data_IF_666799643113
#
_entry.id   IF_666799643113
#
_cell.length_a   1.000
_cell.length_b   1.000
_cell.length_c   1.000
_cell.angle_alpha   90.00
_cell.angle_beta   90.00
_cell.angle_gamma   90.00
#
_symmetry.space_group_name_H-M   'P 1'
#
loop_
_entity.id
_entity.type
_entity.pdbx_description
1 polymer ?
#
# COMPACT_ATOMS: atom_id res chain seq x y z
N UNK A 1 -8.78 -4.64 14.38
CA UNK A 1 -8.76 -4.95 13.14
C UNK A 1 -9.18 -3.59 12.37
N UNK A 2 -8.55 -2.46 11.69
CA UNK A 2 -8.59 -1.23 10.97
C UNK A 2 -9.82 -1.61 9.96
N UNK A 3 -10.71 -0.59 10.09
CA UNK A 3 -11.69 -0.49 8.55
C UNK A 3 -11.51 0.88 7.99
N UNK A 4 -11.08 0.88 6.77
CA UNK A 4 -11.23 2.34 6.22
C UNK A 4 -12.39 2.61 5.13
N UNK A 5 -12.41 3.36 5.53
CA UNK A 5 -13.76 4.03 4.22
C UNK A 5 -13.38 5.00 3.96
N UNK A 6 -13.36 5.53 2.33
CA UNK A 6 -13.43 6.17 1.79
C UNK A 6 -14.54 6.89 0.83
N UNK A 7 -15.06 8.12 1.18
CA UNK A 7 -16.30 8.58 0.49
C UNK A 7 -16.30 9.76 -1.00
N UNK A 8 -16.90 9.84 -1.86
CA UNK A 8 -16.94 10.42 -2.41
C UNK A 8 -15.48 11.37 -2.68
N UNK A 9 -14.34 11.03 -2.81
CA UNK A 9 -12.77 11.16 -2.72
C UNK A 9 -12.35 12.06 -3.88
N UNK A 10 -12.09 13.42 -3.79
CA UNK A 10 -11.81 13.78 -4.89
C UNK A 10 -10.02 14.54 -4.84
N UNK A 11 -9.18 14.60 -5.81
CA UNK A 11 -8.37 15.34 -5.62
C UNK A 11 -8.01 15.92 -6.47
N UNK A 12 -7.62 17.50 -6.53
CA UNK A 12 -7.19 18.13 -7.13
C UNK A 12 -5.91 18.89 -7.56
N UNK A 13 -4.93 19.51 -7.72
CA UNK A 13 -3.90 20.22 -8.00
C UNK A 13 -3.78 20.86 -9.43
N UNK A 14 -3.98 22.51 -9.17
CA UNK A 14 -3.35 23.21 -9.89
C UNK A 14 -4.46 23.67 -10.75
N UNK A 15 -6.14 23.22 -10.65
CA UNK A 15 -7.00 23.20 -11.26
C UNK A 15 -7.20 21.63 -12.49
N UNK A 16 -6.52 20.77 -12.17
CA UNK A 16 -6.01 19.45 -12.27
C UNK A 16 -6.74 18.59 -11.53
N UNK A 17 -7.72 17.26 -12.46
CA UNK A 17 -8.54 16.97 -11.43
C UNK A 17 -7.40 15.11 -11.90
N UNK A 18 -7.07 14.90 -10.85
CA UNK A 18 -5.85 13.81 -10.41
C UNK A 18 -6.88 12.54 -10.29
N UNK A 19 -8.20 12.42 -8.77
CA UNK A 19 -8.56 11.52 -8.90
C UNK A 19 -10.14 11.98 -8.37
N UNK A 20 -11.29 11.48 -9.40
CA UNK A 20 -12.75 11.69 -8.74
C UNK A 20 -13.15 10.67 -8.60
N UNK A 21 -14.42 10.84 -7.65
CA UNK A 21 -15.55 9.64 -6.77
C UNK A 21 -14.79 8.87 -6.46
N UNK A 22 -13.58 8.55 -5.57
CA UNK A 22 -13.12 7.20 -5.28
C UNK A 22 -14.17 6.95 -3.89
N UNK A 23 -14.61 5.73 -4.59
CA UNK A 23 -15.56 5.41 -2.94
C UNK A 23 -14.59 3.59 -3.10
N UNK A 24 -14.25 3.62 -1.33
CA UNK A 24 -14.09 2.18 -1.27
C UNK A 24 -14.39 2.09 0.25
N UNK A 25 -14.47 0.76 0.50
CA UNK A 25 -15.10 0.38 1.98
C UNK A 25 -14.17 -1.13 1.81
N UNK A 26 -12.82 -0.96 3.36
CA UNK A 26 -12.43 -1.86 3.61
C UNK A 26 -12.80 -2.42 4.74
N UNK A 27 -12.81 -3.72 5.20
CA UNK A 27 -12.89 -3.96 6.53
C UNK A 27 -12.21 -5.26 6.90
N UNK A 28 -11.74 -4.39 7.99
CA UNK A 28 -9.89 -5.27 8.96
C UNK A 28 -9.54 -6.44 7.90
N UNK A 29 -8.01 -6.96 7.80
CA UNK A 29 -7.02 -8.16 7.67
C UNK A 29 -7.70 -7.98 6.57
N UNK A 30 -7.64 -7.33 5.40
CA UNK A 30 -7.22 -7.11 3.84
C UNK A 30 -6.07 -6.79 3.24
N UNK A 31 -5.45 -7.58 2.38
CA UNK A 31 -4.23 -7.04 1.44
C UNK A 31 -5.16 -6.50 0.06
N UNK A 32 -5.17 -5.41 -0.16
CA UNK A 32 -5.90 -4.32 -0.90
C UNK A 32 -4.70 -4.17 -1.66
N UNK A 33 -4.68 -4.48 -3.10
CA UNK A 33 -3.65 -4.47 -4.04
C UNK A 33 -4.06 -3.57 -5.07
N UNK A 34 -3.57 -2.20 -5.04
CA UNK A 34 -4.02 -1.21 -6.05
C UNK A 34 -3.25 -0.96 -7.72
N UNK A 35 -3.91 -1.11 -8.58
CA UNK A 35 -3.60 -1.07 -9.92
C UNK A 35 -3.98 -0.05 -10.67
N UNK A 36 -3.11 0.01 -12.35
CA UNK A 36 -3.64 0.89 -13.05
C UNK A 36 -2.10 1.42 -13.39
N UNK A 37 -2.45 2.35 -14.96
CA UNK A 37 -1.87 2.99 -15.48
C UNK A 37 -0.41 4.07 -14.56
N UNK A 38 0.98 4.16 -15.03
CA UNK A 38 1.50 4.98 -14.18
C UNK A 38 0.93 6.67 -14.21
N UNK A 39 0.67 7.41 -13.19
CA UNK A 39 0.27 8.61 -13.10
C UNK A 39 -1.23 8.94 -12.84
N UNK A 40 -1.84 7.68 -13.07
CA UNK A 40 -3.70 7.99 -12.45
C UNK A 40 -4.31 7.83 -10.78
N UNK A 41 -3.02 8.65 -10.13
CA UNK A 41 -3.16 8.91 -8.76
C UNK A 41 -2.83 7.83 -7.43
N UNK A 42 -2.55 6.85 -8.13
CA UNK A 42 -2.50 5.65 -6.61
C UNK A 42 -1.87 6.13 -5.38
N UNK A 43 -0.03 6.71 -5.99
CA UNK A 43 0.68 7.24 -4.81
C UNK A 43 -0.30 8.37 -4.67
N UNK A 44 -0.83 9.51 -5.20
CA UNK A 44 -1.89 10.30 -4.23
C UNK A 44 -2.68 9.80 -3.53
N UNK A 45 -3.23 8.45 -3.70
CA UNK A 45 -3.98 7.90 -2.86
C UNK A 45 -3.43 7.12 -1.05
N UNK A 46 -2.16 6.72 -1.77
CA UNK A 46 -1.55 6.63 -0.71
C UNK A 46 -1.02 7.62 0.07
N UNK A 47 -0.76 8.61 -0.34
CA UNK A 47 -0.65 9.81 0.73
C UNK A 47 -1.96 10.85 1.04
N UNK A 48 -2.87 10.40 0.61
CA UNK A 48 -4.44 10.49 1.44
C UNK A 48 -4.15 9.85 2.33
N UNK A 49 -4.42 8.25 2.20
CA UNK A 49 -4.69 7.02 3.37
C UNK A 49 -3.34 7.87 4.66
N UNK A 50 -2.00 8.29 4.90
CA UNK A 50 -1.25 8.78 5.66
C UNK A 50 -1.15 10.29 5.72
N UNK A 51 -2.11 11.12 5.40
CA UNK A 51 -2.55 12.45 5.82
C UNK A 51 -1.23 12.98 5.74
N UNK A 52 -0.70 12.68 4.28
CA UNK A 52 0.64 13.61 3.75
C UNK A 52 -0.43 14.56 2.37
N UNK A 53 -1.46 14.35 2.13
CA UNK A 53 -2.10 15.12 0.95
C UNK A 53 -4.02 15.26 1.50
N UNK A 54 -4.32 16.17 1.88
CA UNK A 54 -5.96 16.45 2.15
C UNK A 54 -7.11 15.73 0.92
N UNK A 55 -7.97 15.18 0.69
CA UNK A 55 -8.47 14.93 -0.28
C UNK A 55 -9.52 16.71 -0.96
N UNK A 56 -9.45 17.05 -1.97
CA UNK A 56 -9.93 17.88 -2.48
C UNK A 56 -11.60 18.27 -2.20
N UNK A 57 -12.26 16.99 -1.81
CA UNK A 57 -13.76 16.57 -1.88
C UNK A 57 -13.77 15.10 -1.20
N UNK A 58 -14.86 15.08 -0.27
CA UNK A 58 -15.08 13.63 0.13
C UNK A 58 -14.43 13.78 1.26
N UNK A 59 -13.90 12.45 2.07
CA UNK A 59 -13.62 12.37 3.63
C UNK A 59 -13.42 10.85 3.54
N UNK A 60 -12.21 10.58 4.14
CA UNK A 60 -11.17 9.16 4.25
C UNK A 60 -11.65 8.98 6.02
N UNK A 61 -12.26 7.94 6.68
CA UNK A 61 -12.72 7.11 7.49
C UNK A 61 -11.50 6.08 8.04
N UNK A 62 -10.90 6.13 9.37
CA UNK A 62 -10.16 4.89 9.67
C UNK A 62 -11.33 4.42 10.60
N UNK A 63 -11.66 3.66 11.34
CA UNK A 63 -12.51 2.97 12.10
C UNK A 63 -13.59 3.82 12.54
N UNK A 64 -14.67 4.00 11.45
CA UNK A 64 -15.32 4.83 11.30
C UNK A 64 -14.84 6.84 12.22
N UNK A 65 -13.75 6.64 11.73
CA UNK A 65 -13.49 8.29 12.41
C UNK A 65 -12.47 9.29 11.09
N UNK A 66 -12.92 10.61 11.17
CA UNK A 66 -11.97 11.16 9.97
C UNK A 66 -10.11 10.69 10.68
N UNK A 67 -9.32 10.78 8.89
CA UNK A 67 -8.00 10.56 9.44
C UNK A 67 -7.76 11.97 10.67
N UNK A 68 -6.87 10.96 11.57
CA UNK A 68 -5.49 12.43 12.29
C UNK A 68 -5.36 13.31 11.00
N UNK A 69 -4.97 14.68 11.00
CA UNK A 69 -4.30 15.49 10.41
C UNK A 69 -2.71 15.30 9.62
N UNK A 70 -2.71 14.71 10.59
CA UNK A 70 -0.93 14.50 10.72
C UNK A 70 -0.71 12.32 10.65
N UNK A 71 0.22 12.40 9.79
CA UNK A 71 0.80 10.61 10.37
C UNK A 71 0.75 10.27 11.32
N UNK A 72 0.24 9.34 12.24
CA UNK A 72 -0.13 8.37 13.38
C UNK A 72 1.24 7.16 13.31
N UNK A 73 1.21 6.57 14.56
CA UNK A 73 2.25 5.20 14.79
C UNK A 73 1.40 4.02 13.62
N UNK A 74 -0.06 4.44 13.89
CA UNK A 74 -1.26 3.14 13.55
C UNK A 74 -1.01 3.11 11.97
N UNK A 75 -0.57 3.90 11.53
CA UNK A 75 -0.28 3.96 9.90
C UNK A 75 1.24 3.43 8.96
N UNK A 76 1.88 2.78 9.08
CA UNK A 76 3.07 2.53 8.63
C UNK A 76 3.36 2.64 7.14
N UNK A 77 4.43 2.93 6.65
CA UNK A 77 4.32 3.10 5.06
C UNK A 77 5.87 2.89 4.85
N UNK A 78 5.80 1.75 3.76
CA UNK A 78 7.12 1.66 2.91
C UNK A 78 7.07 2.52 1.75
N UNK A 79 8.07 2.77 1.10
CA UNK A 79 8.30 3.63 0.01
C UNK A 79 9.20 3.02 -0.89
N UNK A 80 8.92 2.89 -2.24
CA UNK A 80 9.63 2.43 -3.29
C UNK A 80 11.49 2.82 -2.93
N UNK A 81 11.91 3.67 -2.40
CA UNK A 81 12.86 4.40 -1.90
C UNK A 81 13.26 4.01 -0.74
N UNK A 82 13.87 3.21 -0.09
CA UNK A 82 13.80 3.35 1.21
C UNK A 82 14.22 4.27 2.45
N UNK A 83 13.43 4.60 3.10
CA UNK A 83 13.66 5.49 3.92
C UNK A 83 15.04 5.09 5.10
N UNK A 84 16.17 4.57 4.84
CA UNK A 84 16.87 4.02 5.99
C UNK A 84 17.66 5.20 6.67
N UNK A 85 17.97 5.24 7.29
CA UNK A 85 19.16 6.24 7.78
C UNK A 85 20.50 5.83 7.22
N UNK A 86 21.49 6.54 6.83
CA UNK A 86 23.11 5.67 6.19
C UNK A 86 23.92 5.89 7.24
N UNK A 87 23.48 6.64 8.44
CA UNK A 87 24.50 6.90 9.56
C UNK A 87 24.20 6.30 11.04
N UNK A 88 23.39 5.25 10.94
CA UNK A 88 22.85 4.16 12.49
C UNK A 88 22.94 3.06 11.34
N UNK A 89 23.10 2.37 12.39
CA UNK A 89 23.38 1.06 12.30
C UNK A 89 21.80 0.02 11.76
N UNK A 90 22.21 -1.43 11.55
CA UNK A 90 20.48 -1.45 11.18
C UNK A 90 19.78 -1.74 12.18
N UNK A 91 20.43 -2.07 13.82
CA UNK A 91 19.89 -1.65 15.02
C UNK A 91 19.10 -0.72 14.99
N UNK A 92 19.76 0.15 14.96
CA UNK A 92 19.65 1.22 15.37
C UNK A 92 18.60 2.40 14.26
N UNK A 93 18.27 1.76 13.43
CA UNK A 93 17.31 1.81 12.13
C UNK A 93 15.98 1.81 12.66
N UNK A 94 15.89 0.37 13.29
CA UNK A 94 15.01 -0.06 13.72
C UNK A 94 14.40 0.70 14.92
N UNK A 95 15.56 0.68 15.89
CA UNK A 95 15.21 1.42 17.38
C UNK A 95 14.98 2.73 17.51
N UNK A 96 15.17 3.29 16.44
CA UNK A 96 15.11 4.86 16.23
C UNK A 96 13.45 5.42 16.25
N UNK A 97 12.55 4.32 15.92
CA UNK A 97 10.75 4.39 15.85
C UNK A 97 10.64 4.32 17.37
N UNK A 98 11.27 3.66 18.30
CA UNK A 98 10.32 3.20 19.27
C UNK A 98 11.03 4.14 20.50
N UNK A 99 12.19 4.40 20.23
CA UNK A 99 12.93 5.39 20.28
C UNK A 99 12.46 6.93 20.73
N UNK A 100 12.42 7.07 19.45
CA UNK A 100 11.38 8.63 19.81
C UNK A 100 10.00 8.62 20.44
N UNK A 101 9.48 7.57 20.36
CA UNK A 101 8.01 7.80 20.45
C UNK A 101 8.16 7.27 22.60
N UNK A 102 9.20 6.68 23.00
CA UNK A 102 8.81 6.90 24.19
C UNK A 102 10.07 7.49 25.20
N UNK A 103 10.54 8.44 23.90
CA UNK A 103 11.58 9.31 24.56
C UNK A 103 11.54 10.54 23.79
N UNK A 104 10.04 11.25 23.77
CA UNK A 104 10.02 12.86 22.64
C UNK A 104 11.05 14.04 23.17
N UNK A 105 11.19 13.79 24.45
CA UNK A 105 12.37 15.10 24.76
C UNK A 105 13.72 14.87 24.45
N UNK A 106 14.35 13.59 24.79
CA UNK A 106 15.57 13.25 24.44
C UNK A 106 15.89 12.41 22.50
N UNK A 107 15.17 11.84 22.54
CA UNK A 107 14.87 10.77 21.41
C UNK A 107 15.70 9.56 21.40
N UNK A 108 15.82 9.68 22.74
CA UNK A 108 17.16 8.36 22.94
C UNK A 108 16.75 7.85 24.07
N UNK A 109 16.34 6.03 24.07
CA UNK A 109 16.18 5.67 25.61
C UNK A 109 17.60 5.22 26.42
N UNK A 110 18.09 4.97 27.81
CA UNK A 110 18.93 4.59 28.63
C UNK A 110 18.44 3.34 29.40
N UNK A 111 19.97 3.04 30.09
CA UNK A 111 19.56 2.02 30.80
C UNK A 111 18.64 0.86 29.97
N UNK A 112 18.03 0.33 30.86
CA UNK A 112 17.05 -1.31 31.36
C UNK A 112 15.64 -1.04 29.99
N UNK A 113 15.25 0.66 29.66
CA UNK A 113 14.00 0.46 28.98
C UNK A 113 15.27 0.69 27.20
N UNK A 114 16.11 1.50 27.39
CA UNK A 114 16.88 0.56 26.11
C UNK A 114 17.20 -0.92 25.62
N UNK A 115 17.50 -1.63 26.81
CA UNK A 115 17.84 -2.97 26.41
C UNK A 115 16.60 -3.84 26.08
N UNK A 116 15.49 -3.29 26.35
CA UNK A 116 14.47 -3.98 26.49
C UNK A 116 13.64 -3.76 24.88
N UNK A 117 14.24 -2.66 24.34
CA UNK A 117 13.29 -1.82 23.13
C UNK A 117 14.59 -2.33 21.63
N UNK A 118 15.84 -2.55 22.24
CA UNK A 118 16.63 -3.68 21.41
C UNK A 118 16.47 -4.40 21.35
N UNK A 119 16.26 -5.42 22.57
CA UNK A 119 15.79 -6.95 22.55
C UNK A 119 14.61 -6.88 21.18
N UNK A 120 13.53 -6.24 21.29
CA UNK A 120 12.39 -6.56 20.32
C UNK A 120 13.01 -6.16 18.76
N UNK A 121 13.80 -5.40 18.67
CA UNK A 121 14.28 -4.93 17.31
C UNK A 121 15.23 -5.96 17.21
N UNK A 122 15.75 -6.71 17.67
CA UNK A 122 16.60 -7.72 17.27
C UNK A 122 15.39 -8.68 17.22
N UNK A 123 14.12 -9.55 17.95
CA UNK A 123 13.96 -10.22 17.09
C UNK A 123 13.02 -9.64 16.19
N UNK A 124 12.41 -8.34 15.73
CA UNK A 124 12.25 -7.70 14.61
C UNK A 124 12.76 -8.49 13.48
N UNK A 125 14.49 -8.19 13.56
CA UNK A 125 15.41 -8.40 12.72
C UNK A 125 15.54 -9.86 12.00
N UNK A 126 15.13 -10.78 12.97
CA UNK A 126 15.19 -11.92 12.80
C UNK A 126 13.96 -12.47 12.26
N UNK A 127 12.78 -11.95 12.45
CA UNK A 127 11.35 -11.66 11.84
C UNK A 127 11.41 -11.39 9.78
N UNK A 128 12.29 -10.73 10.12
CA UNK A 128 12.45 -9.87 8.56
C UNK A 128 13.97 -11.00 7.97
N UNK A 129 14.08 -11.76 8.59
CA UNK A 129 15.43 -12.69 8.51
C UNK A 129 16.81 -11.86 8.20
N UNK A 130 16.58 -10.72 8.92
CA UNK A 130 17.89 -9.83 9.03
C UNK A 130 19.03 -10.45 9.91
N UNK A 131 18.78 -11.62 10.77
CA UNK A 131 19.97 -12.07 11.44
C UNK A 131 21.58 -11.69 11.73
N UNK A 132 21.89 -11.67 11.99
CA UNK A 132 23.40 -10.90 12.07
C UNK A 132 23.68 -10.02 11.27
N UNK A 133 22.82 -8.85 10.97
CA UNK A 133 22.84 -7.91 10.26
C UNK A 133 22.97 -6.73 11.37
N UNK A 134 22.69 -6.59 12.34
CA UNK A 134 22.29 -6.05 13.39
C UNK A 134 23.08 -4.82 13.68
N UNK A 135 24.29 -4.93 13.84
CA UNK A 135 25.65 -4.28 13.70
C UNK A 135 26.15 -3.65 12.46
N UNK A 136 25.48 -3.67 11.47
CA UNK A 136 25.78 -3.26 9.84
C UNK A 136 25.20 -2.03 9.29
N UNK A 137 25.63 -1.42 9.02
CA UNK A 137 25.28 0.16 8.29
C UNK A 137 24.46 -0.27 6.95
N UNK A 138 23.64 0.46 6.46
CA UNK A 138 22.59 0.10 5.30
C UNK A 138 23.75 -0.17 3.88
N UNK A 139 24.99 0.89 4.07
CA UNK A 139 25.73 0.34 2.82
C UNK A 139 26.39 -0.87 2.69
N UNK A 140 26.46 -1.49 3.29
CA UNK A 140 26.58 -3.20 3.50
C UNK A 140 25.65 -3.50 3.04
N UNK A 141 24.27 -3.59 3.24
CA UNK A 141 23.49 -4.41 2.88
C UNK A 141 23.24 -4.58 1.11
N UNK A 142 22.87 -5.71 0.68
CA UNK A 142 21.91 -5.94 -0.70
C UNK A 142 20.94 -5.10 -0.71
N UNK A 143 20.30 -4.91 -1.68
CA UNK A 143 18.90 -3.71 -1.69
C UNK A 143 17.55 -4.83 -1.01
N UNK A 144 17.75 -5.84 -1.08
CA UNK A 144 16.35 -6.91 -0.92
C UNK A 144 16.49 -6.44 0.82
N UNK A 145 18.07 -6.87 1.01
CA UNK A 145 17.84 -6.51 2.45
C UNK A 145 18.04 -5.07 3.39
N UNK A 146 18.20 -3.98 2.75
CA UNK A 146 17.45 -2.58 2.95
C UNK A 146 16.32 -2.86 2.71
N UNK A 147 15.53 -3.19 2.03
CA UNK A 147 14.23 -3.41 1.93
C UNK A 147 13.55 -4.34 3.24
N UNK A 148 13.81 -5.40 3.44
CA UNK A 148 13.57 -5.75 4.69
C UNK A 148 13.77 -4.71 5.86
N UNK A 149 14.87 -3.78 5.97
CA UNK A 149 15.04 -3.22 7.36
C UNK A 149 13.99 -2.18 7.56
N UNK A 150 13.84 -1.56 6.19
CA UNK A 150 12.71 -0.66 5.72
C UNK A 150 11.16 -1.30 6.41
N UNK A 151 10.71 -2.64 6.09
CA UNK A 151 9.61 -3.09 6.49
C UNK A 151 9.72 -3.11 8.48
N UNK A 152 10.93 -3.37 8.30
CA UNK A 152 11.15 -3.83 9.98
C UNK A 152 11.48 -2.49 10.92
N UNK A 153 11.30 -1.64 10.19
CA UNK A 153 11.17 -0.02 10.95
C UNK A 153 9.57 0.53 11.01
N UNK A 154 9.33 0.04 9.84
CA UNK A 154 7.69 0.34 10.20
C UNK A 154 6.80 -0.34 10.89
N UNK A 155 7.34 -2.10 11.05
CA UNK A 155 6.43 -2.64 11.61
C UNK A 155 6.66 -3.40 13.10
N UNK A 156 8.06 -2.52 13.43
CA UNK A 156 8.14 -2.63 14.91
C UNK A 156 7.51 -1.54 15.59
N UNK A 157 6.28 -0.32 14.92
CA UNK A 157 5.83 0.27 16.06
C UNK A 157 4.15 -0.65 15.78
N UNK A 158 3.90 -1.54 15.35
CA UNK A 158 2.93 -2.69 15.11
C UNK A 158 1.69 -1.71 14.18
N UNK A 159 1.74 -1.35 12.69
CA UNK A 159 0.77 -0.54 12.53
C UNK A 159 0.06 -1.73 12.25
N UNK A 160 -1.63 -0.46 12.19
CA UNK A 160 -2.93 -1.32 11.85
C UNK A 160 -3.35 -1.33 10.47
N UNK A 161 -2.65 -0.53 9.90
CA UNK A 161 -2.63 0.01 7.91
C UNK A 161 -1.52 0.49 7.77
N UNK A 162 -0.88 -0.54 6.78
CA UNK A 162 0.22 -1.17 5.92
C UNK A 162 0.09 0.02 4.92
N UNK A 163 0.76 0.79 4.33
CA UNK A 163 0.93 1.26 2.73
C UNK A 163 2.02 1.34 2.30
N UNK A 164 2.02 0.52 1.40
CA UNK A 164 2.95 -0.03 0.22
C UNK A 164 3.42 0.73 -1.31
N UNK A 165 3.97 1.48 -1.29
CA UNK A 165 4.33 2.42 -2.88
C UNK A 165 5.35 1.29 -3.50
N UNK A 166 5.21 0.52 -4.73
CA UNK A 166 5.73 0.10 -5.62
C UNK A 166 7.02 -0.94 -4.68
N UNK A 167 7.06 -1.28 -3.60
CA UNK A 167 8.02 -1.90 -2.67
C UNK A 167 8.91 -2.81 -3.44
N UNK A 168 8.53 -3.43 -4.39
CA UNK A 168 9.46 -5.05 -4.84
C UNK A 168 9.80 -4.66 -6.32
N UNK A 169 9.66 -3.34 -7.02
CA UNK A 169 10.19 -2.98 -8.19
C UNK A 169 11.18 -3.13 -8.79
N UNK A 170 12.30 -2.64 -7.64
CA UNK A 170 13.81 -2.49 -8.03
C UNK A 170 14.07 -3.50 -7.35
N UNK A 171 13.21 -4.86 -6.98
CA UNK A 171 14.21 -6.07 -6.63
C UNK A 171 14.26 -6.62 -7.98
N UNK A 172 15.39 -7.94 -7.86
CA UNK A 172 15.47 -8.95 -8.86
C UNK A 172 14.50 -9.98 -8.66
N UNK A 173 14.25 -10.97 -9.99
CA UNK A 173 13.11 -11.89 -9.25
C UNK A 173 13.05 -12.94 -8.33
N UNK A 174 14.60 -13.32 -7.82
CA UNK A 174 14.54 -14.40 -6.72
C UNK A 174 14.55 -13.80 -5.59
N UNK A 175 15.07 -12.58 -5.42
CA UNK A 175 14.45 -11.38 -3.93
C UNK A 175 13.06 -11.13 -3.67
N UNK A 176 12.36 -10.78 -4.75
CA UNK A 176 11.07 -10.51 -4.60
C UNK A 176 10.42 -11.78 -4.46
N UNK A 177 10.41 -12.82 -4.86
CA UNK A 177 9.93 -13.82 -4.53
C UNK A 177 9.96 -14.37 -3.11
N UNK A 178 10.92 -14.13 -2.44
CA UNK A 178 11.36 -14.32 -0.95
C UNK A 178 10.85 -13.06 -0.35
N UNK A 179 11.07 -11.74 -0.70
CA UNK A 179 9.98 -10.88 -0.47
C UNK A 179 8.34 -11.01 -0.05
N UNK A 180 8.06 -11.39 -1.43
CA UNK A 180 6.37 -11.71 -1.40
C UNK A 180 6.14 -13.14 0.10
N UNK A 181 6.73 -14.09 -0.41
CA UNK A 181 6.47 -14.70 1.02
C UNK A 181 6.56 -14.30 2.20
N UNK A 182 7.71 -13.49 2.76
CA UNK A 182 7.81 -12.56 4.30
C UNK A 182 6.47 -11.67 3.90
N UNK A 183 6.12 -11.24 3.13
CA UNK A 183 5.09 -10.06 3.13
C UNK A 183 3.68 -11.16 3.65
N UNK A 184 3.91 -11.93 3.05
CA UNK A 184 2.51 -12.64 2.94
C UNK A 184 2.01 -13.36 4.70
N UNK A 185 3.35 -13.57 4.66
CA UNK A 185 3.68 -14.44 6.32
C UNK A 185 3.35 -13.25 7.36
N UNK A 186 3.91 -12.32 7.24
CA UNK A 186 3.39 -10.67 8.27
C UNK A 186 2.41 -10.88 8.32
N UNK A 187 1.36 -10.50 6.68
CA UNK A 187 -0.03 -9.87 6.67
C UNK A 187 -0.62 -11.29 7.91
N UNK A 188 -0.42 -12.33 7.66
CA UNK A 188 -1.20 -13.49 8.05
C UNK A 188 -0.79 -13.88 9.61
N UNK A 189 -0.34 -13.43 10.26
CA UNK A 189 0.44 -12.98 11.32
C UNK A 189 0.01 -11.93 12.59
N UNK A 190 0.19 -10.85 11.63
CA UNK A 190 -0.49 -9.61 12.16
C UNK A 190 -2.05 -9.13 12.41
N UNK A 191 -2.50 -9.53 11.65
CA UNK A 191 -4.02 -9.10 11.19
C UNK A 191 -3.94 -7.47 10.43
N UNK A 192 -3.01 -7.24 10.37
CA UNK A 192 -3.37 -5.68 9.65
C UNK A 192 -3.85 -5.49 8.60
N UNK A 193 -4.59 -4.10 7.83
CA UNK A 193 -5.01 -4.03 6.59
C UNK A 193 -3.65 -3.32 5.98
N UNK A 194 -3.42 -3.99 4.64
CA UNK A 194 -2.09 -3.58 3.91
C UNK A 194 -3.02 -2.66 2.98
N UNK A 195 -2.76 -1.68 2.21
CA UNK A 195 -2.76 -1.08 0.74
C UNK A 195 -1.69 -1.16 0.20
N UNK A 196 -1.73 -2.10 -1.16
CA UNK A 196 0.08 -1.79 -2.57
C UNK A 196 -0.29 -1.41 -3.43
N UNK A 197 0.30 -0.07 -3.68
CA UNK A 197 0.39 0.27 -4.91
C UNK A 197 1.78 -0.58 -5.92
N UNK A 198 1.39 -1.45 -7.04
CA UNK A 198 2.09 -2.29 -7.70
C UNK A 198 1.61 -2.44 -9.22
N UNK A 199 2.39 -2.15 -10.53
CA UNK A 199 2.10 -2.34 -12.19
C UNK A 199 2.18 -3.20 -12.02
N UNK A 200 2.71 -4.40 -11.14
CA UNK A 200 2.90 -5.94 -11.99
C UNK A 200 1.39 -6.63 -10.84
N UNK A 201 0.58 -7.12 -12.34
CA UNK A 201 -0.61 -7.93 -11.95
C UNK A 201 -0.75 -9.09 -11.59
N UNK A 202 0.98 -9.48 -11.58
CA UNK A 202 0.69 -10.98 -11.00
C UNK A 202 1.26 -10.64 -9.18
N UNK A 203 1.83 -9.49 -9.04
CA UNK A 203 2.52 -9.45 -7.66
C UNK A 203 1.08 -9.05 -6.95
N UNK A 204 -0.02 -8.46 -7.65
CA UNK A 204 -1.27 -7.91 -7.20
C UNK A 204 -1.73 -9.38 -6.79
N UNK A 205 -2.05 -10.56 -7.71
CA UNK A 205 -2.76 -11.55 -7.61
C UNK A 205 -2.28 -12.36 -6.49
N UNK A 206 -0.97 -12.44 -6.38
CA UNK A 206 -0.19 -13.18 -5.73
C UNK A 206 0.04 -13.06 -4.02
N UNK A 207 -0.43 -11.17 -4.00
CA UNK A 207 -0.46 -10.69 -2.32
C UNK A 207 -1.54 -10.46 -1.96
N UNK A 208 -2.22 -9.88 -2.67
CA UNK A 208 -4.04 -9.46 -2.71
C UNK A 208 -4.72 -10.73 -2.20
N UNK A 209 -5.96 -9.60 -1.30
CA UNK A 209 -7.19 -10.36 -0.77
C UNK A 209 -8.05 -9.88 -1.94
N UNK A 210 -7.93 -8.64 -2.25
CA UNK A 210 -8.98 -8.04 -3.59
C UNK A 210 -8.10 -7.02 -3.95
N UNK A 211 -8.75 -6.78 -5.24
CA UNK A 211 -7.15 -5.74 -6.25
C UNK A 211 -8.71 -4.74 -7.07
N UNK A 212 -8.20 -3.70 -6.94
CA UNK A 212 -8.77 -2.53 -7.16
C UNK A 212 -8.14 -1.87 -8.26
N UNK A 213 -8.25 -1.55 -9.22
CA UNK A 213 -8.11 -1.00 -10.85
C UNK A 213 -8.32 0.52 -10.59
N UNK A 214 -7.44 1.52 -10.56
CA UNK A 214 -7.23 2.68 -11.24
C UNK A 214 -7.55 2.76 -12.11
N UNK A 215 -8.04 3.80 -13.15
CA UNK A 215 -7.99 4.10 -14.41
C UNK A 215 -9.08 5.44 -15.06
N UNK A 216 -8.84 5.93 -15.89
CA UNK A 216 -9.76 6.86 -16.34
C UNK A 216 -9.79 6.53 -17.05
N UNK A 217 -11.89 7.26 -17.23
CA UNK A 217 -12.82 6.72 -18.25
C UNK A 217 -12.65 8.09 -19.83
N UNK A 218 -11.61 8.88 -19.40
CA UNK A 218 -11.68 9.71 -20.46
C UNK A 218 -10.28 9.97 -20.96
N UNK A 219 -9.93 9.76 -22.03
CA UNK A 219 -8.18 9.35 -22.28
C UNK A 219 -7.75 11.20 -22.91
N UNK A 220 -8.69 11.46 -23.39
CA UNK A 220 -8.59 12.61 -24.77
C UNK A 220 -8.00 13.72 -23.75
N UNK A 221 -6.45 14.56 -24.20
CA UNK A 221 -5.55 15.53 -23.78
C UNK A 221 -6.84 16.84 -23.57
N UNK A 222 -7.86 16.88 -24.08
CA UNK A 222 -8.68 18.08 -23.61
C UNK A 222 -9.45 17.84 -22.55
N UNK A 223 -9.68 16.41 -22.21
CA UNK A 223 -10.51 15.89 -21.00
C UNK A 223 -9.45 15.55 -19.59
N UNK A 224 -8.23 15.68 -19.82
CA UNK A 224 -7.40 15.47 -18.57
C UNK A 224 -7.36 16.37 -17.55
N UNK A 225 -7.97 17.61 -17.86
CA UNK A 225 -7.75 18.61 -16.80
C UNK A 225 -9.04 18.33 -16.17
N UNK A 226 -10.29 17.92 -16.84
CA UNK A 226 -11.53 18.24 -16.17
C UNK A 226 -12.12 16.89 -15.23
N UNK A 227 -11.12 15.62 -15.54
CA UNK A 227 -11.41 14.22 -15.05
C UNK A 227 -10.46 13.37 -15.00
N UNK A 228 -10.40 12.96 -13.54
CA UNK A 228 -9.53 12.20 -12.66
C UNK A 228 -9.53 10.80 -13.20
N UNK A 229 -8.92 10.04 -12.50
CA UNK A 229 -9.05 8.75 -12.19
C UNK A 229 -10.23 7.83 -11.14
N UNK A 230 -10.90 6.70 -11.84
CA UNK A 230 -11.89 6.54 -10.26
C UNK A 230 -11.44 4.93 -10.18
N UNK A 231 -12.03 4.37 -9.42
CA UNK A 231 -11.99 3.08 -9.47
C UNK A 231 -13.32 2.38 -10.55
N UNK A 232 -11.89 1.62 -11.54
CA UNK A 232 -12.76 0.70 -12.72
C UNK A 232 -12.94 -0.30 -12.52
N UNK A 233 -12.53 -1.41 -11.19
CA UNK A 233 -12.83 -2.44 -11.05
C UNK A 233 -12.66 -2.45 -9.64
N UNK A 234 -13.49 -3.23 -8.89
CA UNK A 234 -13.23 -3.80 -7.48
C UNK A 234 -13.40 -5.18 -7.26
N UNK A 235 -12.83 -6.04 -7.19
CA UNK A 235 -12.39 -7.50 -7.40
C UNK A 235 -11.77 -8.15 -5.59
N UNK A 236 -12.75 -8.51 -5.20
CA UNK A 236 -11.97 -9.74 -4.18
C UNK A 236 -11.56 -11.03 -4.73
N UNK A 237 -10.33 -11.96 -4.20
CA UNK A 237 -10.08 -12.80 -4.74
C UNK A 237 -10.14 -13.82 -3.70
N UNK A 238 -10.51 -14.93 -4.21
CA UNK A 238 -10.74 -15.49 -3.19
C UNK A 238 -9.65 -16.51 -3.60
N UNK A 239 -8.62 -16.99 -2.17
CA UNK A 239 -7.58 -17.56 -2.17
C UNK A 239 -7.19 -19.06 -2.60
N UNK A 240 -8.74 -19.46 -2.87
CA UNK A 240 -8.87 -20.89 -3.15
C UNK A 240 -9.50 -21.20 -4.62
N UNK A 241 -10.14 -20.30 -5.28
CA UNK A 241 -11.01 -20.16 -6.49
C UNK A 241 -10.62 -19.60 -7.45
N UNK A 242 -10.00 -20.05 -8.66
CA UNK A 242 -9.95 -19.36 -10.14
C UNK A 242 -9.02 -17.99 -10.28
N UNK A 243 -8.28 -17.97 -9.58
CA UNK A 243 -6.70 -16.57 -9.24
C UNK A 243 -6.75 -16.23 -10.41
N UNK A 244 -6.42 -17.62 -11.77
CA UNK A 244 -5.52 -17.45 -12.96
C UNK A 244 -6.91 -17.13 -13.96
N UNK A 245 -7.65 -17.36 -13.61
CA UNK A 245 -8.83 -17.10 -14.39
C UNK A 245 -9.45 -15.48 -14.75
N UNK A 246 -9.46 -15.17 -13.23
CA UNK A 246 -9.63 -13.41 -12.69
C UNK A 246 -8.55 -12.69 -13.32
N UNK A 247 -7.48 -13.18 -12.81
CA UNK A 247 -6.06 -12.60 -13.98
C UNK A 247 -6.17 -12.38 -14.91
N UNK A 248 -6.73 -13.38 -15.80
CA UNK A 248 -6.40 -13.36 -17.29
C UNK A 248 -7.79 -12.16 -17.84
N UNK A 249 -8.52 -12.80 -17.10
CA UNK A 249 -9.85 -11.40 -17.68
C UNK A 249 -9.78 -10.26 -17.15
N UNK A 250 -9.01 -9.52 -15.64
CA UNK A 250 -8.78 -8.35 -15.83
C UNK A 250 -7.78 -7.77 -15.98
N UNK A 251 -6.85 -8.47 -17.00
CA UNK A 251 -5.55 -7.91 -18.17
C UNK A 251 -6.53 -7.78 -18.79
N UNK A 252 -6.97 -8.43 -19.71
CA UNK A 252 -7.75 -8.34 -20.85
C UNK A 252 -8.81 -7.14 -21.23
N UNK A 253 -9.22 -7.10 -19.69
CA UNK A 253 -10.50 -5.73 -19.22
C UNK A 253 -9.58 -4.37 -19.43
N UNK A 254 -8.05 -4.55 -18.64
CA UNK A 254 -7.53 -3.52 -18.77
C UNK A 254 -6.89 -3.23 -19.92
N UNK A 255 -6.38 -3.62 -20.47
CA UNK A 255 -5.86 -3.68 -22.26
C UNK A 255 -7.24 -3.59 -22.71
N UNK A 256 -8.49 -3.78 -23.08
CA UNK A 256 -9.28 -3.10 -23.83
C UNK A 256 -10.08 -2.05 -23.72
N UNK A 257 -9.98 -1.71 -22.55
CA UNK A 257 -10.05 -0.18 -21.64
C UNK A 257 -9.21 1.15 -22.29
N UNK A 258 -7.60 0.30 -22.67
CA UNK A 258 -6.62 1.59 -22.60
C UNK A 258 -6.57 1.11 -24.57
N UNK A 259 -7.44 0.53 -25.03
CA UNK A 259 -7.51 0.78 -26.59
C UNK A 259 -8.92 0.77 -27.28
N UNK A 260 -10.07 0.84 -26.13
CA UNK A 260 -11.25 1.68 -26.68
C UNK A 260 -11.39 2.64 -27.31
N UNK A 261 -11.77 3.13 -28.44
CA UNK A 261 -12.30 4.72 -28.76
C UNK A 261 -13.41 5.05 -27.58
N UNK A 262 -12.96 6.31 -27.31
CA UNK A 262 -14.37 6.65 -26.44
C UNK A 262 -15.96 6.64 -26.73
N UNK A 263 -16.77 5.88 -25.70
CA UNK A 263 -17.72 6.27 -26.21
C UNK A 263 -18.36 6.82 -25.32
N UNK A 264 -19.19 7.83 -26.01
CA UNK A 264 -19.88 8.97 -25.91
C UNK A 264 -21.50 8.12 -25.21
N UNK A 265 -21.85 7.35 -24.47
CA UNK A 265 -22.98 6.69 -23.78
C UNK A 265 -22.70 7.18 -22.22
N UNK A 266 -23.27 8.31 -21.66
CA UNK A 266 -23.67 8.54 -20.55
C UNK A 266 -24.56 7.70 -19.84
N UNK A 267 -24.07 6.83 -19.19
CA UNK A 267 -25.21 5.56 -17.99
C UNK A 267 -24.62 6.63 -16.75
N UNK A 268 -25.32 6.61 -15.82
CA UNK A 268 -25.69 7.38 -14.85
C UNK A 268 -25.06 6.67 -13.91
N UNK A 269 -23.82 7.23 -13.25
CA UNK A 269 -23.03 6.57 -12.03
C UNK A 269 -23.67 6.16 -11.04
N UNK A 270 -23.73 4.60 -10.90
CA UNK A 270 -24.50 4.45 -9.97
C UNK A 270 -24.04 3.12 -9.27
N UNK A 271 -23.62 2.35 -10.25
CA UNK A 271 -23.77 0.71 -10.30
C UNK A 271 -22.30 0.30 -10.17
N UNK A 272 -21.21 -0.58 -9.63
CA UNK A 272 -20.25 -1.30 -9.39
C UNK A 272 -20.48 -2.28 -10.50
N UNK A 273 -19.82 -2.63 -11.55
CA UNK A 273 -20.09 -3.69 -12.55
C UNK A 273 -19.46 -4.36 -11.79
N UNK A 274 -20.28 -5.67 -10.77
CA UNK A 274 -19.45 -6.91 -10.69
C UNK A 274 -19.32 -7.79 -11.68
N UNK A 275 -18.20 -8.26 -12.53
CA UNK A 275 -18.19 -9.45 -13.46
C UNK A 275 -18.95 -10.49 -12.67
N UNK A 276 -20.17 -11.02 -14.07
CA UNK A 276 -21.69 -11.95 -13.26
C UNK A 276 -20.29 -12.97 -13.72
N UNK A 277 -20.02 -13.55 -12.91
CA UNK A 277 -19.33 -14.79 -12.67
C UNK A 277 -20.66 -16.08 -13.47
N UNK A 278 -20.90 -16.54 -14.34
CA UNK A 278 -21.85 -17.82 -14.72
C UNK A 278 -21.36 -18.80 -14.33
N UNK A 279 -21.81 -18.73 -13.11
CA UNK A 279 -21.83 -20.21 -12.27
C UNK A 279 -22.28 -21.17 -13.41
N UNK A 280 -21.74 -22.29 -13.61
CA UNK A 280 -22.10 -23.55 -14.36
C UNK A 280 -21.78 -24.46 -13.16
N UNK A 281 -23.21 -25.19 -12.88
CA UNK A 281 -23.09 -26.38 -12.49
C UNK A 281 -21.93 -27.50 -12.54
#
# INVERSE_FOLDING_TARGET
MSSVSVRNVWKTYDGQVVLERINIEVTGHAFVSLVGPSGCGKTTFLRMLLSQETPTKGEILLDGQPLAPEPTPERGVVFQRYSVFPHLTVLDNVALGLEVEHAPLLGRLFGSARRDVLAQCREMLDNVGLHGAADKYPSQLSGGMQQRLAIAQTLIKRPTLLLLDEPFGALDPGIRADMHALMRRLFDETGMTVFMVTHDLREAFQLGTRVVAFDRYRTREEEREAYGATIMFDIPLDRDKNRRAVERELAAQIASATTAPAQDDLAPAGELRTPAFAGSH
#
